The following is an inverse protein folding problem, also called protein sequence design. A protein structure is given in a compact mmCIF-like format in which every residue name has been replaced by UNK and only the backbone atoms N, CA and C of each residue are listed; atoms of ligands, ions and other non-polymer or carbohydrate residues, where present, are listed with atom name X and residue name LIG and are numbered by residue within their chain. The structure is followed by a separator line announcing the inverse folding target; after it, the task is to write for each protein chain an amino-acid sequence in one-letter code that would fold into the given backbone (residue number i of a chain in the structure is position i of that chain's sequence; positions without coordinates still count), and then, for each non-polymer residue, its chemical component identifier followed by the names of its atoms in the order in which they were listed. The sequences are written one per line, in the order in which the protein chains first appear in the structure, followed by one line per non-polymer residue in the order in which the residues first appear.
data_IF_333570200187
#
_entry.id   IF_333570200187
#
_cell.length_a   1.000
_cell.length_b   1.000
_cell.length_c   1.000
_cell.angle_alpha   90.00
_cell.angle_beta   90.00
_cell.angle_gamma   90.00
#
_symmetry.space_group_name_H-M   'P 1'
#
loop_
_entity.id
_entity.type
_entity.pdbx_description
1 polymer ?
#
# COMPACT_ATOMS: atom_id res chain seq x y z
N UNK A 1 7.67 -16.74 9.62
CA UNK A 1 7.16 -15.85 8.47
C UNK A 1 7.53 -16.40 7.05
N UNK A 2 6.61 -16.57 6.44
CA UNK A 2 7.13 -16.95 4.98
C UNK A 2 7.51 -16.28 4.40
N UNK A 3 9.16 -16.47 3.47
CA UNK A 3 9.84 -15.40 2.98
C UNK A 3 9.02 -14.52 1.97
N UNK A 4 8.41 -15.27 0.97
CA UNK A 4 7.83 -14.56 -0.30
C UNK A 4 6.74 -15.25 -0.54
N UNK A 5 5.49 -14.67 -1.24
CA UNK A 5 4.48 -14.81 -1.78
C UNK A 5 4.34 -14.38 -3.22
N UNK A 6 4.29 -14.78 -4.17
CA UNK A 6 4.22 -14.24 -5.19
C UNK A 6 2.65 -15.34 -6.21
N UNK A 7 1.88 -14.78 -6.30
CA UNK A 7 0.86 -15.01 -7.55
C UNK A 7 0.50 -14.28 -8.45
N UNK A 8 0.61 -14.93 -10.02
CA UNK A 8 0.95 -14.59 -10.95
C UNK A 8 -0.57 -14.50 -11.35
N UNK A 9 -1.43 -15.05 -11.06
CA UNK A 9 -3.18 -15.48 -11.31
C UNK A 9 -4.03 -14.70 -10.16
N UNK A 10 -5.37 -14.86 -10.54
CA UNK A 10 -6.28 -14.04 -9.72
C UNK A 10 -6.35 -14.47 -8.18
N UNK A 11 -5.67 -13.92 -7.37
CA UNK A 11 -5.95 -14.15 -5.89
C UNK A 11 -7.49 -13.87 -5.54
N UNK A 12 -7.90 -14.45 -4.43
CA UNK A 12 -8.85 -14.26 -4.13
C UNK A 12 -9.22 -13.15 -3.30
N UNK A 13 -10.10 -12.13 -2.93
CA UNK A 13 -9.98 -10.92 -2.36
C UNK A 13 -10.25 -10.92 -0.93
N UNK A 14 -11.32 -12.75 -0.83
CA UNK A 14 -11.49 -12.97 0.55
C UNK A 14 -10.16 -12.53 1.67
N UNK A 15 -8.62 -13.40 0.85
CA UNK A 15 -7.40 -13.60 1.55
C UNK A 15 -6.97 -12.80 1.41
N UNK A 16 -7.18 -10.97 1.12
CA UNK A 16 -5.85 -10.34 0.94
C UNK A 16 -5.46 -10.18 2.31
N UNK A 17 -6.38 -10.01 3.49
CA UNK A 17 -5.74 -9.99 4.79
C UNK A 17 -4.74 -11.21 5.50
N UNK A 18 -4.60 -12.18 4.63
CA UNK A 18 -3.80 -13.09 4.90
C UNK A 18 -2.08 -12.83 4.40
N UNK A 19 -1.96 -11.85 3.25
CA UNK A 19 -0.94 -11.04 2.90
C UNK A 19 -0.17 -10.58 4.06
N UNK A 20 -0.38 -10.37 5.39
CA UNK A 20 0.13 -9.76 6.42
C UNK A 20 1.04 -10.55 6.86
N UNK A 21 0.97 -12.23 6.35
CA UNK A 21 1.71 -13.31 6.90
C UNK A 21 3.03 -13.58 6.25
N UNK A 22 3.44 -12.80 5.19
CA UNK A 22 4.40 -12.64 4.08
C UNK A 22 5.31 -11.60 4.31
N UNK A 23 6.69 -11.53 4.18
CA UNK A 23 7.74 -10.49 4.14
C UNK A 23 7.80 -9.78 2.70
N UNK A 24 7.04 -10.55 1.65
CA UNK A 24 6.92 -9.83 0.36
C UNK A 24 5.71 -11.06 -0.02
N UNK A 25 5.06 -9.80 -0.51
CA UNK A 25 4.00 -9.96 -1.72
C UNK A 25 3.59 -9.19 -3.11
N UNK A 26 3.30 -10.34 -4.02
CA UNK A 26 3.05 -9.91 -5.25
C UNK A 26 1.43 -10.79 -5.62
N UNK A 27 0.82 -9.87 -5.92
CA UNK A 27 -0.65 -10.68 -6.49
C UNK A 27 -1.34 -9.64 -7.41
N UNK A 28 -2.27 -10.46 -8.03
CA UNK A 28 -3.61 -10.03 -9.14
C UNK A 28 -4.72 -10.70 -8.30
N UNK A 29 -5.18 -9.06 -8.19
CA UNK A 29 -6.99 -9.65 -7.56
C UNK A 29 -7.99 -8.46 -8.16
N UNK A 30 -9.39 -8.94 -8.37
CA UNK A 30 -10.24 -8.27 -8.62
C UNK A 30 -10.53 -6.86 -7.93
N UNK A 31 -10.46 -6.88 -6.60
CA UNK A 31 -10.76 -5.84 -5.87
C UNK A 31 -10.53 -6.07 -4.54
N UNK A 32 -9.90 -4.51 -4.13
CA UNK A 32 -9.11 -4.41 -2.81
C UNK A 32 -9.91 -3.30 -2.04
N UNK A 33 -10.85 -3.19 -1.07
CA UNK A 33 -11.58 -2.48 -0.45
C UNK A 33 -10.36 -1.40 0.29
N UNK A 34 -10.68 -0.64 0.72
CA UNK A 34 -10.06 0.30 1.66
C UNK A 34 -10.10 -0.13 3.06
N UNK A 35 -11.12 -1.04 3.85
CA UNK A 35 -10.68 -1.96 4.89
C UNK A 35 -9.33 -2.78 4.93
N UNK A 36 -9.15 -3.38 3.52
CA UNK A 36 -8.21 -4.45 3.59
C UNK A 36 -6.69 -3.78 3.21
N UNK A 37 -6.63 -2.49 2.44
CA UNK A 37 -5.68 -1.54 2.96
C UNK A 37 -5.44 -0.99 4.23
N UNK A 38 -6.28 -0.56 5.07
CA UNK A 38 -6.21 -0.25 6.23
C UNK A 38 -5.53 -1.52 7.29
N UNK A 39 -6.13 -2.13 6.77
CA UNK A 39 -5.61 -3.78 7.99
C UNK A 39 -4.11 -3.63 7.61
N UNK A 40 -3.57 -3.98 6.00
CA UNK A 40 -2.59 -4.68 5.74
C UNK A 40 -1.78 -3.24 6.39
N UNK A 41 -1.93 -2.37 6.62
CA UNK A 41 -0.97 -0.85 6.56
C UNK A 41 -1.08 -1.36 8.73
N UNK A 42 -2.27 -1.63 9.10
CA UNK A 42 -2.14 -1.55 10.94
C UNK A 42 -1.12 -3.02 10.98
N UNK A 43 -1.14 -4.08 10.60
CA UNK A 43 -0.01 -5.08 10.36
C UNK A 43 0.97 -4.74 9.80
N UNK A 44 1.31 -4.08 9.03
CA UNK A 44 2.66 -4.00 8.66
C UNK A 44 4.00 -2.92 8.94
N UNK A 45 2.83 -1.86 9.81
CA UNK A 45 3.89 -1.04 10.80
C UNK A 45 4.37 -1.71 12.07
N UNK A 46 3.52 -2.59 11.84
CA UNK A 46 3.87 -3.68 13.46
C UNK A 46 5.17 -4.97 13.35
N UNK A 47 4.93 -4.99 11.69
CA UNK A 47 5.94 -6.17 11.31
C UNK A 47 7.11 -5.70 10.98
N UNK A 48 8.63 -5.92 11.53
CA UNK A 48 10.01 -5.99 11.81
C UNK A 48 10.51 -6.87 10.61
N UNK A 49 9.63 -7.91 9.85
CA UNK A 49 10.54 -8.36 8.51
C UNK A 49 9.50 -7.60 7.56
N UNK A 50 8.54 -6.91 7.46
CA UNK A 50 7.70 -6.53 6.17
C UNK A 50 8.79 -5.89 5.35
N UNK A 51 9.14 -5.68 4.27
CA UNK A 51 9.26 -5.70 2.66
C UNK A 51 8.58 -4.54 2.09
N UNK A 52 8.07 -5.42 1.55
CA UNK A 52 6.36 -4.93 0.50
C UNK A 52 5.39 -6.37 -0.15
N UNK A 53 4.87 -5.48 -0.23
CA UNK A 53 3.08 -6.15 -0.67
C UNK A 53 2.55 -5.06 -1.85
N UNK A 54 3.11 -5.41 -3.13
CA UNK A 54 2.33 -5.15 -4.83
C UNK A 54 1.08 -6.20 -4.51
N UNK A 55 -0.06 -5.14 -5.39
CA UNK A 55 -1.39 -5.41 -5.90
C UNK A 55 -1.69 -4.77 -6.98
N UNK A 56 -2.10 -5.85 -8.23
CA UNK A 56 -2.38 -4.99 -9.43
C UNK A 56 -4.01 -5.30 -9.20
N UNK A 57 -5.39 -4.57 -9.28
CA UNK A 57 -5.94 -4.68 -9.38
C UNK A 57 -6.63 -4.26 -10.39
N UNK A 58 -8.61 -4.45 -10.47
CA UNK A 58 -9.06 -3.35 -11.35
C UNK A 58 -9.56 -2.35 -10.74
N UNK A 59 -9.99 -0.99 -11.89
CA UNK A 59 -10.74 0.23 -11.60
C UNK A 59 -11.38 0.36 -9.91
N UNK A 60 -11.02 0.49 -9.11
CA UNK A 60 -11.66 0.83 -7.94
C UNK A 60 -11.55 2.50 -7.01
N UNK A 61 -12.40 2.86 -6.30
CA UNK A 61 -12.78 3.23 -5.71
C UNK A 61 -11.83 4.01 -4.12
N UNK A 62 -10.92 2.91 -3.70
CA UNK A 62 -10.27 2.68 -2.93
C UNK A 62 -9.26 3.99 -2.51
N UNK A 63 -8.53 4.27 -3.05
CA UNK A 63 -7.86 5.93 -3.55
C UNK A 63 -8.88 6.95 -2.58
N UNK A 64 -10.02 7.10 -3.45
CA UNK A 64 -11.29 8.13 -2.86
C UNK A 64 -11.48 8.11 -1.19
N UNK A 65 -11.64 6.76 -1.18
CA UNK A 65 -11.73 5.89 0.37
C UNK A 65 -10.78 6.46 1.57
N UNK A 66 -9.69 6.01 1.15
CA UNK A 66 -8.31 6.20 1.89
C UNK A 66 -8.26 7.68 1.83
N UNK A 67 -8.26 8.39 1.01
CA UNK A 67 -8.66 9.77 1.21
C UNK A 67 -8.79 10.61 2.49
N UNK A 68 -10.41 10.15 1.84
CA UNK A 68 -11.28 10.48 3.45
C UNK A 68 -11.00 10.05 4.40
N UNK A 69 -10.21 9.03 4.91
CA UNK A 69 -9.98 8.21 5.88
C UNK A 69 -8.52 9.01 6.76
N UNK A 70 -7.55 8.76 5.71
CA UNK A 70 -6.42 9.61 6.17
C UNK A 70 -5.94 10.81 5.92
N UNK A 71 -6.99 11.68 5.11
CA UNK A 71 -6.81 13.19 4.79
C UNK A 71 -5.98 13.43 3.24
N UNK A 72 -5.62 14.16 3.13
CA UNK A 72 -4.75 14.34 1.71
C UNK A 72 -3.56 13.24 1.29
N UNK A 73 -3.26 13.24 0.38
CA UNK A 73 -1.77 12.38 -0.40
C UNK A 73 -0.84 13.35 -0.04
N UNK A 74 0.41 13.24 0.34
CA UNK A 74 1.67 13.77 -0.15
C UNK A 74 1.66 13.97 -1.18
N UNK A 75 1.85 13.38 -2.10
CA UNK A 75 1.85 13.11 -3.26
C UNK A 75 0.56 12.48 -4.31
N UNK A 76 -0.16 13.88 -5.13
CA UNK A 76 -1.08 12.92 -6.56
C UNK A 76 -0.68 13.71 -7.81
N UNK A 77 -0.86 13.37 -8.52
CA UNK A 77 -0.29 13.56 -9.83
C UNK A 77 -1.50 13.44 -10.70
N UNK A 78 -2.62 12.93 -10.20
CA UNK A 78 -3.69 13.09 -10.93
C UNK A 78 -4.63 12.55 -9.26
N UNK A 79 -6.21 13.02 -9.52
CA UNK A 79 -7.49 12.79 -8.83
C UNK A 79 -7.56 11.37 -7.71
N UNK A 80 -6.89 10.45 -8.80
CA UNK A 80 -7.13 8.67 -8.65
C UNK A 80 -5.55 8.42 -7.98
N UNK A 81 -4.74 8.93 -7.61
CA UNK A 81 -3.16 8.60 -7.36
C UNK A 81 -2.86 9.43 -6.22
N UNK A 82 -2.54 8.29 -5.07
CA UNK A 82 -2.30 8.97 -3.74
C UNK A 82 -0.83 8.17 -2.89
N UNK A 83 -0.01 8.68 -2.19
CA UNK A 83 1.20 8.51 -1.59
C UNK A 83 0.58 8.77 0.21
N UNK A 84 0.90 8.19 0.70
CA UNK A 84 0.67 8.21 2.35
C UNK A 84 1.72 7.38 2.79
N UNK A 85 2.48 8.01 4.33
CA UNK A 85 3.48 7.47 4.81
C UNK A 85 3.30 7.60 6.61
N UNK A 86 3.45 6.14 6.99
CA UNK A 86 3.32 5.96 8.42
C UNK A 86 4.44 5.53 8.92
N UNK A 87 4.41 5.90 10.32
CA UNK A 87 5.84 5.51 10.95
C UNK A 87 5.63 3.97 11.43
N UNK A 88 6.61 3.21 11.29
CA UNK A 88 6.70 2.09 11.86
C UNK A 88 6.83 1.88 13.20
N UNK A 89 7.07 0.93 13.67
CA UNK A 89 7.52 0.46 15.07
C UNK A 89 9.40 0.12 14.94
N UNK A 90 9.91 0.33 14.10
CA UNK A 90 11.39 0.45 14.28
C UNK A 90 11.70 1.85 13.82
N UNK A 91 11.16 2.59 13.76
CA UNK A 91 11.35 4.22 13.25
C UNK A 91 11.58 4.27 11.63
N UNK A 92 11.11 3.12 10.76
CA UNK A 92 11.65 3.04 9.25
C UNK A 92 10.13 4.01 8.96
N UNK A 93 9.93 4.15 7.74
CA UNK A 93 8.30 4.73 7.16
C UNK A 93 8.03 3.09 6.27
N UNK A 94 6.82 2.99 6.54
CA UNK A 94 5.63 2.53 5.89
C UNK A 94 5.54 3.18 4.72
N UNK A 95 5.07 3.51 3.69
CA UNK A 95 4.51 4.09 2.08
C UNK A 95 3.56 3.44 1.90
N UNK A 96 2.22 3.99 1.80
CA UNK A 96 1.54 3.42 0.70
C UNK A 96 1.11 4.15 -0.54
N UNK A 97 1.36 3.70 -1.47
CA UNK A 97 0.31 4.06 -3.16
C UNK A 97 -0.50 3.52 -3.54
N UNK A 98 -1.33 4.58 -3.97
CA UNK A 98 -2.03 4.10 -5.09
C UNK A 98 -1.77 4.84 -6.41
N UNK A 99 -1.57 4.16 -7.87
CA UNK A 99 -1.49 4.71 -8.75
C UNK A 99 -2.11 4.54 -9.74
N UNK A 100 -2.96 5.10 -10.57
CA UNK A 100 -3.33 4.24 -11.77
C UNK A 100 -2.54 4.34 -12.97
N UNK A 101 -2.63 3.03 -13.81
CA UNK A 101 -1.86 2.71 -15.01
C UNK A 101 -2.42 3.72 -15.88
N UNK A 102 -1.62 4.02 -17.03
CA UNK A 102 -1.99 5.11 -18.00
C UNK A 102 -2.77 4.02 -19.19
N UNK A 103 -2.36 3.29 -19.49
CA UNK A 103 -3.00 2.56 -20.69
C UNK A 103 -4.45 1.18 -20.59
N UNK A 104 -5.19 1.28 -21.57
CA UNK A 104 -6.14 0.82 -21.54
C UNK A 104 -6.02 -0.63 -21.84
N UNK A 105 -6.86 -1.98 -21.39
CA UNK A 105 -7.96 -1.52 -19.58
C UNK A 105 -6.99 -0.93 -19.07
N UNK A 106 -7.86 0.15 -18.19
CA UNK A 106 -6.73 0.57 -17.05
C UNK A 106 -6.76 -0.13 -15.83
N UNK A 107 -5.49 -0.56 -14.84
CA UNK A 107 -5.35 -1.10 -13.86
C UNK A 107 -5.14 -0.14 -12.69
N UNK A 108 -4.97 -0.89 -11.69
CA UNK A 108 -4.45 0.47 -10.23
C UNK A 108 -3.25 -0.50 -9.78
N UNK A 109 -2.24 0.16 -9.05
CA UNK A 109 -1.53 -0.65 -8.30
C UNK A 109 -1.58 0.53 -7.42
N UNK A 110 -2.11 -0.76 -6.08
CA UNK A 110 -1.48 -0.57 -4.53
C UNK A 110 -0.50 -0.83 -4.31
N UNK A 111 0.53 -0.59 -3.58
CA UNK A 111 1.78 -0.78 -3.14
C UNK A 111 2.13 -0.43 -2.04
N UNK A 112 2.24 -1.13 -0.69
CA UNK A 112 2.82 -0.82 0.79
C UNK A 112 4.40 -1.71 0.42
N UNK A 113 5.25 -0.39 0.91
CA UNK A 113 6.86 -0.81 1.07
C UNK A 113 7.14 -0.27 2.02
N UNK A 114 8.28 -0.74 2.69
CA UNK A 114 9.25 -0.34 3.68
C UNK A 114 10.59 0.50 2.92
N UNK A 115 10.52 1.77 3.19
CA UNK A 115 11.80 2.57 3.38
C UNK A 115 12.31 2.92 4.66
N UNK A 116 13.77 2.88 4.54
CA UNK A 116 14.97 3.24 5.57
C UNK A 116 14.19 4.80 6.31
N UNK A 117 13.80 5.12 7.45
CA UNK A 117 14.09 6.55 7.71
C UNK A 117 15.58 7.05 7.36
N UNK A 118 15.08 8.03 6.49
CA UNK A 118 16.32 9.07 6.32
C UNK A 118 15.99 10.58 6.35
N UNK A 119 16.78 11.33 7.00
CA UNK A 119 16.84 12.68 7.31
C UNK A 119 16.53 13.40 5.94
N UNK A 120 16.47 13.01 4.87
CA UNK A 120 15.50 13.76 3.68
C UNK A 120 14.00 13.60 3.69
N UNK A 121 13.67 12.62 4.04
CA UNK A 121 12.24 12.59 4.78
C UNK A 121 11.74 13.78 5.78
N UNK A 122 12.26 14.06 6.55
CA UNK A 122 11.86 15.24 6.94
C UNK A 122 12.53 16.44 6.50
N UNK A 123 13.15 16.60 5.46
CA UNK A 123 13.27 17.90 5.20
C UNK A 123 12.51 18.36 4.01
N UNK A 124 11.61 17.12 3.15
CA UNK A 124 10.64 17.16 1.92
C UNK A 124 9.45 17.72 2.40
N UNK A 125 8.93 17.97 3.71
CA UNK A 125 7.77 18.48 4.32
C UNK A 125 6.58 17.36 4.24
N UNK A 126 6.88 16.27 4.08
CA UNK A 126 5.95 15.13 4.25
C UNK A 126 5.49 14.66 5.47
N UNK A 127 3.63 14.71 5.35
CA UNK A 127 3.00 14.55 6.30
C UNK A 127 3.09 13.31 6.57
N UNK A 128 3.74 13.06 8.15
CA UNK A 128 3.39 11.87 8.31
C UNK A 128 1.98 11.13 9.24
N UNK A 129 1.69 10.70 9.09
CA UNK A 129 0.16 10.19 9.26
C UNK A 129 0.53 8.92 10.26
N UNK A 130 -0.45 8.75 11.68
CA UNK A 130 -0.60 8.32 12.80
C UNK A 130 -1.60 6.84 12.24
#
# INVERSE_FOLDING_TARGET
MAKVFGCGQYFSDEHIKELTHFSKSSILTDCVSAEDVIHLKECFVKSPTFEYCDMTIKPTDANRELSVLWGPSNVSETEDDGTWYFRMANSDILVVSVEMQDTWPYWFYINLYREEHNSDIDSVGIILHD
#
